data_IF_095914668159
#
_entry.id   IF_095914668159
#
_cell.length_a   1.000
_cell.length_b   1.000
_cell.length_c   1.000
_cell.angle_alpha   90.00
_cell.angle_beta   90.00
_cell.angle_gamma   90.00
#
_symmetry.space_group_name_H-M   'P 1'
#
loop_
_entity.id
_entity.type
_entity.pdbx_description
1 polymer ?
#
# COMPACT_ATOMS: atom_id res chain seq x y z
N UNK A 1 -5.18 -28.16 3.70
CA UNK A 1 -5.75 -27.01 3.21
C UNK A 1 -6.69 -27.13 2.15
N UNK A 2 -7.71 -26.68 2.40
CA UNK A 2 -8.67 -26.09 0.73
C UNK A 2 -7.65 -24.88 0.85
N UNK A 3 -7.36 -25.44 -0.94
CA UNK A 3 -7.04 -24.44 -1.71
C UNK A 3 -7.04 -23.01 -1.79
N UNK A 4 -7.87 -22.37 -1.38
CA UNK A 4 -8.55 -20.91 -0.36
C UNK A 4 -7.32 -20.46 0.72
N UNK A 5 -6.99 -21.38 1.06
CA UNK A 5 -6.36 -21.15 2.25
C UNK A 5 -4.06 -20.43 2.06
N UNK A 6 -3.99 -21.09 1.05
CA UNK A 6 -2.87 -20.75 0.50
C UNK A 6 -2.88 -19.63 -0.16
N UNK A 7 -4.40 -19.44 -0.75
CA UNK A 7 -4.67 -18.07 -2.07
C UNK A 7 -4.93 -17.30 -1.31
N UNK A 8 -5.53 -17.16 0.23
CA UNK A 8 -5.55 -16.17 1.03
C UNK A 8 -4.35 -15.32 1.38
N UNK A 9 -3.45 -16.58 1.96
CA UNK A 9 -2.44 -16.15 2.24
C UNK A 9 -1.10 -15.61 1.32
N UNK A 10 -1.34 -16.22 -0.17
CA UNK A 10 -1.29 -15.45 -1.04
C UNK A 10 -1.20 -14.41 -1.77
N UNK A 11 -2.28 -13.72 -1.29
CA UNK A 11 -3.11 -12.65 -1.79
C UNK A 11 -2.57 -11.70 -1.25
N UNK A 12 -2.19 -11.93 0.42
CA UNK A 12 -1.85 -11.27 1.41
C UNK A 12 -0.65 -10.56 1.75
N UNK A 13 0.38 -11.59 1.19
CA UNK A 13 1.57 -11.28 0.64
C UNK A 13 1.81 -10.13 -0.19
N UNK A 14 1.03 -10.28 -1.41
CA UNK A 14 0.82 -9.77 -3.18
C UNK A 14 0.44 -8.19 -2.45
N UNK A 15 -0.63 -8.33 -1.51
CA UNK A 15 -1.20 -6.86 -0.83
C UNK A 15 -0.45 -6.09 0.06
N UNK A 16 0.33 -6.84 0.59
CA UNK A 16 0.90 -5.96 1.36
C UNK A 16 2.52 -5.75 1.01
N UNK A 17 3.18 -6.63 -0.02
CA UNK A 17 4.71 -5.95 -0.92
C UNK A 17 3.86 -4.83 -1.73
N UNK A 18 2.94 -4.83 -2.46
CA UNK A 18 2.36 -3.41 -2.96
C UNK A 18 2.42 -1.97 -2.24
N UNK A 19 1.85 -2.48 -1.10
CA UNK A 19 1.58 -1.40 -0.34
C UNK A 19 2.81 -0.61 0.57
N UNK A 20 3.78 -1.79 0.83
CA UNK A 20 5.40 -1.65 1.21
C UNK A 20 6.08 -0.57 0.35
N UNK A 21 5.72 -0.84 -1.38
CA UNK A 21 6.16 -0.01 -2.57
C UNK A 21 5.99 1.64 -2.52
N UNK A 22 4.54 1.42 -2.21
CA UNK A 22 3.67 2.96 -2.37
C UNK A 22 4.56 3.63 -1.09
N UNK A 23 4.55 2.55 0.16
CA UNK A 23 4.58 3.56 1.35
C UNK A 23 6.42 4.04 1.21
N UNK A 24 7.19 2.89 0.52
CA UNK A 24 8.60 3.03 0.47
C UNK A 24 8.92 4.40 -0.25
N UNK A 25 8.25 4.69 -1.63
CA UNK A 25 8.09 5.84 -2.21
C UNK A 25 7.94 6.90 -1.71
N UNK A 26 6.38 6.95 -1.01
CA UNK A 26 5.99 8.18 -0.28
C UNK A 26 7.10 8.24 0.74
N UNK A 27 7.77 7.64 1.66
CA UNK A 27 8.71 7.89 2.60
C UNK A 27 10.01 8.95 2.24
N UNK A 28 10.42 8.59 0.81
CA UNK A 28 11.17 8.80 0.53
C UNK A 28 10.99 10.74 -0.21
N UNK A 29 9.84 10.57 -1.14
CA UNK A 29 9.55 12.10 -1.57
C UNK A 29 8.55 13.02 -0.59
N UNK A 30 8.34 12.60 0.39
CA UNK A 30 8.10 13.09 1.85
C UNK A 30 8.77 13.84 3.05
N UNK A 31 10.21 13.07 2.71
CA UNK A 31 10.78 13.20 3.82
C UNK A 31 9.98 12.91 5.38
N UNK A 32 9.58 11.43 5.11
CA UNK A 32 8.89 11.05 6.09
C UNK A 32 9.10 9.34 6.67
N UNK A 33 10.17 9.65 7.57
CA UNK A 33 10.83 8.55 8.58
C UNK A 33 9.61 7.61 8.80
N UNK A 34 8.11 7.81 9.62
CA UNK A 34 6.95 7.60 9.80
C UNK A 34 6.42 6.50 9.42
N UNK A 35 6.94 6.87 7.79
CA UNK A 35 6.17 5.65 6.56
C UNK A 35 7.58 4.66 6.35
N UNK A 36 8.70 5.16 6.76
CA UNK A 36 9.51 4.49 6.62
C UNK A 36 10.12 3.10 7.37
N UNK A 37 9.76 3.51 8.54
CA UNK A 37 9.11 2.69 9.94
C UNK A 37 8.55 1.47 9.38
N UNK A 38 6.76 2.11 8.80
CA UNK A 38 6.15 1.17 8.58
C UNK A 38 6.45 0.30 7.34
N UNK A 39 7.51 0.45 6.78
CA UNK A 39 7.80 -0.35 6.03
C UNK A 39 8.51 -1.66 6.14
N UNK A 40 9.45 -1.00 7.49
CA UNK A 40 10.15 -2.25 8.03
C UNK A 40 8.85 -3.16 8.84
N UNK A 41 7.63 -2.58 9.26
CA UNK A 41 7.33 -3.33 10.25
C UNK A 41 6.76 -4.63 9.77
N UNK A 42 5.93 -3.92 8.36
CA UNK A 42 5.23 -5.14 7.11
C UNK A 42 6.34 -5.56 6.24
N UNK A 43 7.94 -5.84 6.14
CA UNK A 43 8.47 -6.32 6.18
C UNK A 43 8.66 -7.61 6.69
N UNK A 44 8.87 -7.49 8.03
CA UNK A 44 8.88 -8.71 9.21
C UNK A 44 7.44 -9.54 9.29
N UNK A 45 6.52 -8.88 8.69
CA UNK A 45 5.30 -9.02 8.51
C UNK A 45 5.30 -10.55 7.29
N UNK A 46 5.54 -9.61 6.62
CA UNK A 46 5.98 -10.22 4.61
C UNK A 46 6.91 -11.66 5.32
N UNK A 47 7.54 -11.25 5.73
CA UNK A 47 8.43 -12.84 5.86
C UNK A 47 8.42 -13.67 6.93
N UNK A 48 7.35 -13.68 7.77
CA UNK A 48 6.33 -14.76 8.62
C UNK A 48 5.72 -15.29 8.03
N UNK A 49 4.82 -14.55 6.99
CA UNK A 49 3.77 -14.73 6.12
C UNK A 49 4.09 -16.25 4.88
N UNK A 50 5.82 -15.51 4.42
CA UNK A 50 6.13 -16.44 3.59
C UNK A 50 6.33 -17.23 4.05
N UNK A 51 6.94 -17.44 4.90
CA UNK A 51 7.73 -18.49 5.95
C UNK A 51 6.64 -19.48 6.21
N UNK A 52 5.06 -18.97 6.34
CA UNK A 52 4.07 -19.86 7.00
C UNK A 52 3.57 -20.31 5.66
N UNK A 53 3.57 -19.44 4.54
CA UNK A 53 3.27 -19.87 3.03
C UNK A 53 4.02 -21.35 2.60
N UNK A 54 4.86 -21.15 2.91
CA UNK A 54 6.02 -22.23 2.52
C UNK A 54 6.05 -23.83 3.00
N UNK A 55 5.62 -23.57 4.63
CA UNK A 55 6.15 -24.40 5.41
C UNK A 55 4.26 -25.47 5.09
N UNK A 56 3.22 -24.46 4.77
CA UNK A 56 1.86 -25.30 4.49
C UNK A 56 2.34 -25.66 2.97
N UNK A 57 2.29 -25.19 2.38
CA UNK A 57 2.56 -25.79 0.85
C UNK A 57 3.08 -26.79 0.70
N UNK A 58 4.11 -27.09 1.21
CA UNK A 58 5.02 -28.24 1.36
C UNK A 58 3.81 -29.56 2.33
N UNK A 59 3.84 -29.24 3.07
CA UNK A 59 2.67 -30.12 4.10
C UNK A 59 1.27 -30.53 3.06
N UNK A 60 0.89 -29.49 2.51
CA UNK A 60 -0.01 -30.34 1.91
C UNK A 60 0.53 -31.23 0.17
N UNK A 61 1.47 -30.83 -0.29
CA UNK A 61 2.08 -31.99 -1.28
C UNK A 61 1.82 -33.36 -0.34
N UNK A 62 2.42 -33.43 0.45
CA UNK A 62 2.74 -34.52 1.29
C UNK A 62 1.54 -35.26 1.83
N UNK A 63 0.78 -34.12 2.15
CA UNK A 63 -0.74 -35.07 2.28
C UNK A 63 -1.58 -35.17 1.20
N UNK A 64 -0.98 -34.91 -0.53
CA UNK A 64 -1.96 -35.15 -1.84
C UNK A 64 -2.94 -33.99 -1.73
N UNK A 65 -3.11 -33.17 -1.05
CA UNK A 65 -4.07 -31.90 -1.29
C UNK A 65 -3.62 -30.77 -2.49
N UNK A 66 -2.19 -30.60 -2.83
CA UNK A 66 -1.65 -30.08 -3.83
C UNK A 66 -0.65 -30.80 -4.51
N UNK A 67 -0.96 -30.76 -6.06
CA UNK A 67 0.35 -31.12 -7.07
C UNK A 67 1.56 -30.59 -6.89
N UNK A 68 2.34 -31.27 -6.57
CA UNK A 68 3.47 -30.78 -7.18
C UNK A 68 4.28 -29.22 -7.77
N UNK A 69 2.91 -29.24 -8.61
CA UNK A 69 3.32 -28.03 -9.55
C UNK A 69 2.82 -26.75 -9.60
N UNK A 70 1.74 -26.97 -8.78
CA UNK A 70 0.83 -26.07 -8.01
C UNK A 70 1.61 -25.29 -6.79
N UNK A 71 2.37 -26.37 -6.07
CA UNK A 71 3.24 -25.88 -4.82
C UNK A 71 4.45 -25.37 -5.11
N UNK A 72 5.03 -25.70 -6.47
CA UNK A 72 6.03 -25.07 -6.83
C UNK A 72 5.67 -23.25 -7.28
N UNK A 73 4.48 -23.69 -7.98
CA UNK A 73 4.04 -21.91 -8.38
C UNK A 73 3.79 -21.40 -7.25
N UNK A 74 2.68 -21.48 -6.28
CA UNK A 74 2.59 -20.88 -4.99
C UNK A 74 3.66 -20.32 -4.18
N UNK A 75 5.26 -21.51 -3.92
CA UNK A 75 6.54 -20.90 -3.65
C UNK A 75 7.00 -19.94 -4.31
N UNK A 76 7.00 -20.00 -5.48
CA UNK A 76 7.62 -18.46 -6.58
C UNK A 76 7.13 -17.88 -6.69
N UNK A 77 5.64 -17.50 -6.09
CA UNK A 77 4.87 -16.12 -5.77
C UNK A 77 5.31 -15.60 -4.84
N UNK A 78 5.16 -16.45 -3.77
CA UNK A 78 5.29 -16.18 -2.36
C UNK A 78 7.03 -15.36 -2.39
N UNK A 79 7.65 -15.98 -3.37
CA UNK A 79 8.91 -15.70 -2.95
C UNK A 79 9.44 -14.50 -3.82
N UNK A 80 8.57 -14.09 -4.76
CA UNK A 80 8.44 -12.79 -5.52
C UNK A 80 7.73 -11.46 -5.21
N UNK A 81 7.20 -11.99 -4.11
CA UNK A 81 6.19 -11.11 -3.32
C UNK A 81 7.63 -10.82 -2.13
N UNK A 82 8.00 -11.23 -1.44
CA UNK A 82 8.81 -11.30 -0.71
C UNK A 82 10.22 -10.66 -1.01
N UNK A 83 10.62 -10.55 -1.89
CA UNK A 83 11.75 -10.16 -3.05
C UNK A 83 11.06 -8.43 -3.38
N UNK A 84 10.38 -8.31 -4.06
CA UNK A 84 9.18 -7.23 -3.77
C UNK A 84 9.23 -6.41 -2.54
N UNK A 85 8.71 -6.60 -1.37
CA UNK A 85 8.87 -6.41 -0.14
C UNK A 85 10.37 -5.32 0.82
N UNK A 86 11.25 -6.71 0.24
CA UNK A 86 12.44 -6.29 0.37
C UNK A 86 12.88 -5.96 -0.11
N UNK A 87 13.11 -5.10 -1.36
CA UNK A 87 13.37 -3.97 -2.20
C UNK A 87 12.97 -3.02 -1.86
N UNK A 88 11.06 -2.72 -1.73
CA UNK A 88 10.66 -1.64 -0.34
C UNK A 88 11.58 -1.58 -0.01
N UNK A 89 11.89 -2.27 1.04
CA UNK A 89 12.58 -1.74 2.86
C UNK A 89 13.55 -1.40 2.16
N UNK A 90 14.23 -1.69 1.44
CA UNK A 90 15.96 -0.74 1.02
C UNK A 90 15.89 0.53 0.14
N UNK A 91 14.55 0.60 -0.61
CA UNK A 91 13.83 1.94 -0.80
C UNK A 91 13.76 3.08 0.32
N UNK A 92 12.75 2.22 1.31
CA UNK A 92 12.65 3.29 2.65
C UNK A 92 14.02 3.46 3.57
N UNK A 93 15.07 2.32 3.96
CA UNK A 93 16.11 2.59 4.03
C UNK A 93 16.84 4.14 3.75
N UNK A 94 17.07 4.77 2.60
CA UNK A 94 17.37 5.78 2.63
C UNK A 94 16.91 6.78 3.32
N UNK A 95 15.57 6.85 3.86
CA UNK A 95 14.94 8.24 4.75
C UNK A 95 15.53 7.75 6.41
N UNK A 96 15.64 6.22 6.64
CA UNK A 96 16.18 6.34 7.99
C UNK A 96 17.25 6.31 8.54
N UNK A 97 18.12 5.91 7.31
CA UNK A 97 19.94 6.78 7.18
C UNK A 97 19.91 7.61 6.75
N UNK A 98 18.93 8.63 7.25
CA UNK A 98 19.35 9.84 6.90
C UNK A 98 19.99 10.95 5.68
N UNK A 99 19.86 9.71 4.59
CA UNK A 99 20.80 9.97 3.60
C UNK A 99 20.12 11.45 2.48
N UNK A 100 21.19 12.15 2.31
CA UNK A 100 20.27 13.15 1.20
C UNK A 100 20.30 12.83 -0.28
N UNK A 101 18.79 13.39 -1.00
CA UNK A 101 18.35 12.61 -1.99
C UNK A 101 18.79 13.77 -3.15
N UNK A 102 19.14 13.09 -4.34
CA UNK A 102 19.19 14.03 -5.40
C UNK A 102 18.00 14.70 -5.62
N UNK A 103 17.43 15.71 -5.68
CA UNK A 103 16.52 16.41 -6.56
C UNK A 103 15.83 15.17 -7.59
N UNK A 104 16.29 14.91 -8.61
CA UNK A 104 15.56 14.11 -9.89
C UNK A 104 15.09 12.71 -9.27
N UNK A 105 15.23 12.20 -8.18
CA UNK A 105 15.07 10.75 -7.93
C UNK A 105 13.23 11.04 -7.13
N UNK A 106 13.19 12.61 -6.55
CA UNK A 106 12.02 12.75 -6.35
C UNK A 106 11.03 13.17 -7.77
N UNK A 107 11.40 13.67 -8.57
CA UNK A 107 11.35 14.06 -9.84
C UNK A 107 10.97 13.30 -10.63
N UNK A 108 11.69 12.05 -10.94
CA UNK A 108 11.74 11.24 -11.16
C UNK A 108 10.52 10.30 -11.35
N UNK A 109 10.46 10.04 -9.76
CA UNK A 109 8.74 9.35 -9.10
C UNK A 109 7.71 9.88 -9.19
N UNK A 110 7.55 11.52 -9.33
CA UNK A 110 6.58 12.31 -9.65
C UNK A 110 5.92 12.42 -11.10
N UNK A 111 7.32 11.98 -11.90
CA UNK A 111 7.00 11.77 -13.30
C UNK A 111 6.13 10.56 -14.11
N UNK A 112 6.23 9.46 -13.06
CA UNK A 112 5.72 8.56 -13.72
C UNK A 112 4.12 8.64 -14.18
N UNK A 113 3.42 7.72 -14.35
CA UNK A 113 2.17 7.25 -14.77
C UNK A 113 1.01 6.79 -13.58
N UNK A 114 2.17 6.15 -12.71
CA UNK A 114 0.79 6.27 -11.63
C UNK A 114 1.81 7.34 -10.39
N UNK A 115 1.21 7.82 -10.09
CA UNK A 115 1.55 9.15 -8.95
C UNK A 115 1.24 8.86 -7.24
N UNK A 116 2.07 9.41 -6.54
CA UNK A 116 1.93 9.33 -4.83
C UNK A 116 1.92 10.85 -4.43
N UNK A 117 0.31 10.85 -4.02
CA UNK A 117 -0.27 12.63 -3.47
C UNK A 117 -0.64 12.26 -2.08
N UNK A 118 0.19 13.38 -1.69
CA UNK A 118 -0.32 14.20 -0.10
C UNK A 118 -1.51 14.81 -0.37
N UNK A 119 -2.18 14.75 0.39
CA UNK A 119 -3.53 16.22 0.52
C UNK A 119 -3.84 15.75 1.83
N UNK A 120 -4.73 17.25 2.63
CA UNK A 120 -5.14 17.71 3.57
C UNK A 120 -6.52 17.42 3.05
N UNK A 121 -7.52 16.62 3.75
CA UNK A 121 -8.76 16.86 3.59
C UNK A 121 -9.63 18.24 4.43
N UNK A 122 -10.72 19.15 3.53
CA UNK A 122 -10.95 20.39 4.22
C UNK A 122 -12.15 20.23 4.84
N UNK A 123 -12.78 21.06 5.87
CA UNK A 123 -14.28 20.91 6.34
C UNK A 123 -14.74 21.00 5.31
N UNK A 124 -15.18 21.39 3.92
CA UNK A 124 -16.01 21.34 3.64
C UNK A 124 -15.95 20.76 1.72
N UNK A 125 -14.91 19.41 2.25
CA UNK A 125 -14.65 18.20 1.57
C UNK A 125 -15.58 17.19 1.65
N UNK A 126 -16.44 16.65 0.10
CA UNK A 126 -17.26 16.00 0.08
C UNK A 126 -16.55 14.20 0.79
N UNK A 127 -15.34 14.02 0.52
CA UNK A 127 -14.66 12.90 1.84
C UNK A 127 -15.38 12.79 3.12
N UNK A 128 -15.05 13.88 3.94
CA UNK A 128 -15.28 14.66 5.29
C UNK A 128 -16.12 13.65 5.42
N UNK A 129 -16.82 12.98 6.42
CA UNK A 129 -17.87 12.15 7.51
C UNK A 129 -18.40 10.72 6.60
N UNK A 130 -17.62 10.64 5.27
CA UNK A 130 -17.76 9.21 4.60
C UNK A 130 -17.05 8.22 4.55
N UNK A 131 -17.32 6.84 4.18
CA UNK A 131 -16.65 6.03 4.71
C UNK A 131 -15.80 6.06 2.80
N UNK A 132 -14.75 5.03 3.29
CA UNK A 132 -14.25 4.98 1.83
C UNK A 132 -15.09 3.39 0.42
N UNK A 133 -15.71 2.99 1.77
CA UNK A 133 -16.74 1.82 0.89
C UNK A 133 -17.63 2.46 0.30
N UNK A 134 -18.50 3.41 1.10
CA UNK A 134 -19.41 4.43 0.23
C UNK A 134 -18.89 5.34 -0.81
N UNK A 135 -17.72 5.72 -0.93
CA UNK A 135 -17.63 6.66 -1.71
C UNK A 135 -16.85 6.09 -3.29
N UNK A 136 -16.45 4.65 -2.83
CA UNK A 136 -15.79 3.86 -4.30
C UNK A 136 -14.71 4.91 -4.92
N UNK A 137 -13.93 5.27 -4.53
CA UNK A 137 -12.85 6.56 -4.46
C UNK A 137 -11.70 6.00 -5.74
N UNK A 138 -11.56 4.57 -5.36
CA UNK A 138 -10.52 3.94 -6.78
C UNK A 138 -11.38 3.67 -7.75
N UNK A 139 -12.14 2.95 -7.79
CA UNK A 139 -13.65 2.78 -9.10
C UNK A 139 -13.15 4.59 -9.61
N UNK A 140 -14.12 5.41 -8.94
CA UNK A 140 -14.45 6.56 -9.57
C UNK A 140 -13.56 8.09 -10.04
N UNK A 141 -12.22 7.53 -8.98
CA UNK A 141 -11.17 8.86 -9.13
C UNK A 141 -9.84 7.93 -9.85
N UNK A 142 -9.89 6.38 -9.64
CA UNK A 142 -8.75 6.25 -9.89
C UNK A 142 -7.69 5.87 -8.86
N UNK A 143 -7.91 6.53 -7.92
CA UNK A 143 -7.19 6.93 -6.57
C UNK A 143 -7.57 5.75 -5.55
N UNK A 144 -6.37 5.30 -4.65
CA UNK A 144 -6.70 4.30 -4.08
C UNK A 144 -5.44 5.30 -2.59
N UNK A 145 -6.27 5.12 -1.76
CA UNK A 145 -5.49 5.54 -0.19
C UNK A 145 -5.11 4.29 0.70
N UNK A 146 -3.68 4.64 0.64
CA UNK A 146 -2.80 3.28 1.12
C UNK A 146 -2.38 3.83 2.88
N UNK A 147 -2.77 5.64 3.04
CA UNK A 147 -2.77 5.75 4.43
C UNK A 147 -3.38 6.58 4.83
N UNK A 148 -3.56 7.30 6.21
CA UNK A 148 -4.76 8.10 6.72
C UNK A 148 -3.18 8.88 8.15
N UNK A 149 -3.27 9.93 7.99
CA UNK A 149 -2.55 10.61 9.04
C UNK A 149 -3.92 11.33 10.18
N UNK A 150 -3.92 10.89 10.78
CA UNK A 150 -5.36 11.77 11.58
C UNK A 150 -4.41 12.54 12.84
N UNK A 151 -4.25 13.52 13.10
CA UNK A 151 -3.34 14.02 14.62
C UNK A 151 -1.70 13.29 14.15
N UNK A 152 -1.49 12.74 15.61
CA UNK A 152 -0.72 11.47 15.98
C UNK A 152 -0.59 10.35 15.41
N UNK A 153 -1.88 10.02 14.76
CA UNK A 153 -1.95 8.98 14.41
C UNK A 153 -1.60 8.11 13.30
N UNK A 154 -1.92 7.20 13.00
CA UNK A 154 -1.31 6.57 11.19
C UNK A 154 -2.05 5.58 11.48
N UNK A 155 -2.96 5.35 10.13
CA UNK A 155 -3.82 4.26 9.50
C UNK A 155 -3.35 3.59 8.33
N UNK A 156 -2.92 2.49 8.03
CA UNK A 156 -2.17 1.88 7.00
C UNK A 156 -3.00 1.05 6.37
N UNK A 157 -2.91 1.36 5.10
CA UNK A 157 -4.07 0.17 4.62
C UNK A 157 -5.42 -0.02 4.84
N UNK A 158 -5.79 1.74 5.12
CA UNK A 158 -7.37 1.64 5.62
C UNK A 158 -8.39 1.42 4.89
N UNK A 159 -9.59 -0.23 5.98
CA UNK A 159 -10.18 -0.66 5.31
C UNK A 159 -11.44 -0.14 4.52
N UNK A 160 -12.26 -0.60 4.28
CA UNK A 160 -13.87 0.10 3.28
C UNK A 160 -14.58 0.80 5.05
N UNK A 161 -14.22 0.40 5.80
CA UNK A 161 -15.34 1.16 7.01
C UNK A 161 -14.59 2.15 7.56
N UNK A 162 -13.62 2.57 6.91
CA UNK A 162 -12.57 4.05 7.80
C UNK A 162 -13.52 4.88 7.32
N UNK A 163 -13.70 5.59 8.00
CA UNK A 163 -14.51 6.85 7.92
C UNK A 163 -13.58 8.07 7.88
N UNK A 164 -13.42 8.67 6.67
CA UNK A 164 -12.38 10.33 6.18
C UNK A 164 -13.20 11.36 7.29
N UNK A 165 -12.05 12.03 7.92
CA UNK A 165 -12.60 13.26 8.89
C UNK A 165 -11.94 14.23 8.15
N UNK A 166 -12.27 15.35 8.52
CA UNK A 166 -11.82 16.62 8.05
C UNK A 166 -10.22 17.12 8.73
N UNK A 167 -9.29 17.32 8.12
CA UNK A 167 -8.02 17.65 8.48
C UNK A 167 -7.39 16.13 8.44
N UNK A 168 -7.89 15.03 8.23
CA UNK A 168 -6.79 13.78 7.90
C UNK A 168 -5.84 14.34 6.65
N UNK A 169 -5.18 13.43 6.84
CA UNK A 169 -4.02 13.83 5.97
C UNK A 169 -3.83 12.42 5.13
N UNK A 170 -4.40 12.58 3.77
CA UNK A 170 -4.35 11.21 3.14
C UNK A 170 -3.09 11.17 2.35
N UNK A 171 -2.94 10.23 2.22
CA UNK A 171 -1.75 9.47 0.90
C UNK A 171 -2.10 8.40 0.19
N UNK A 172 -2.00 8.54 -1.03
CA UNK A 172 -3.28 8.25 -2.17
C UNK A 172 -2.33 7.91 -3.56
N UNK A 173 -2.68 6.36 -4.21
CA UNK A 173 -1.76 6.45 -5.08
C UNK A 173 -2.63 6.28 -6.06
N UNK A 174 -2.62 6.43 -7.44
CA UNK A 174 -3.47 6.07 -8.80
C UNK A 174 -2.86 6.63 -9.91
N UNK A 175 -3.28 6.56 -10.77
CA UNK A 175 -3.10 7.07 -12.03
C UNK A 175 -2.71 8.57 -12.26
N UNK A 176 -1.82 9.38 -12.56
CA UNK A 176 -1.81 10.80 -12.89
C UNK A 176 -3.00 11.94 -13.33
N UNK A 177 -4.12 11.01 -14.22
CA UNK A 177 -4.99 11.42 -14.68
C UNK A 177 -6.36 12.06 -13.61
N UNK A 178 -6.36 11.04 -12.61
CA UNK A 178 -7.37 10.99 -11.35
C UNK A 178 -6.69 12.09 -10.30
N UNK A 179 -5.78 12.58 -10.31
CA UNK A 179 -4.88 13.34 -9.08
C UNK A 179 -5.68 15.09 -9.16
N UNK A 180 -5.78 15.47 -9.98
CA UNK A 180 -6.45 16.75 -9.82
C UNK A 180 -7.70 16.40 -10.06
N UNK A 181 -8.61 16.09 -9.86
CA UNK A 181 -9.96 16.06 -9.19
C UNK A 181 -9.64 15.25 -8.12
N UNK A 182 -9.28 14.08 -7.59
CA UNK A 182 -9.06 13.34 -6.22
C UNK A 182 -9.00 15.11 -5.28
N UNK A 183 -7.72 15.27 -5.70
CA UNK A 183 -7.44 16.64 -4.50
C UNK A 183 -8.37 18.16 -4.53
N UNK A 184 -8.96 18.13 -5.71
CA UNK A 184 -10.19 18.87 -5.61
C UNK A 184 -11.44 18.90 -4.75
N UNK A 185 -11.56 17.48 -4.84
CA UNK A 185 -12.57 17.02 -3.72
C UNK A 185 -12.10 16.76 -2.34
N UNK A 186 -10.58 16.55 -2.18
CA UNK A 186 -10.18 16.73 -0.66
C UNK A 186 -10.12 18.11 -0.37
N UNK A 187 -9.80 18.96 -1.47
CA UNK A 187 -10.12 20.60 -1.07
C UNK A 187 -11.53 21.09 -0.95
N UNK A 188 -12.56 20.42 -1.07
CA UNK A 188 -14.43 20.97 -1.23
C UNK A 188 -14.45 21.85 -2.67
N UNK A 189 -12.98 21.35 -3.81
CA UNK A 189 -13.30 22.97 -4.43
C UNK A 189 -14.21 21.70 -5.64
N UNK A 190 -14.29 20.80 -5.59
CA UNK A 190 -15.32 19.93 -6.15
C UNK A 190 -16.24 19.14 -5.23
N UNK A 191 -17.29 18.87 -5.64
CA UNK A 191 -18.75 18.48 -4.55
C UNK A 191 -18.82 17.12 -5.06
N UNK A 192 -19.15 16.37 -6.33
CA UNK A 192 -19.30 15.58 -6.62
C UNK A 192 -18.24 14.74 -7.10
N UNK A 193 -18.38 13.03 -6.78
CA UNK A 193 -17.06 12.10 -6.90
C UNK A 193 -18.00 10.94 -7.78
#
# INVERSE_FOLDING_TARGET
MSEKEAENILLELKEKAELMVDLAYSSVIYDNKKLAEEVYELENFVDGLNENLQKLAVSDAVAGELDVNEVVAVLKLGAFSEAIADAAREIADVELRDVELHPIIRESVMESEEVLVRVRVTEQSPLAGRTLGDMRLASETGMWVIAIKRGNRWMYDPDKHVEIKANDVLFVRGAKEGMEHFIALAKGEEKEI
#
